data_IF_298971099753
#
_entry.id   IF_298971099753
#
_cell.length_a   1.000
_cell.length_b   1.000
_cell.length_c   1.000
_cell.angle_alpha   90.00
_cell.angle_beta   90.00
_cell.angle_gamma   90.00
#
_symmetry.space_group_name_H-M   'P 1'
#
loop_
_entity.id
_entity.type
_entity.pdbx_description
1 polymer ?
#
# COMPACT_ATOMS: atom_id res chain seq x y z
N UNK A 1 -31.73 -31.78 50.70
CA UNK A 1 -31.25 -30.39 50.15
C UNK A 1 -32.04 -29.34 50.65
N UNK A 2 -32.12 -27.81 51.06
CA UNK A 2 -33.63 -27.64 52.00
C UNK A 2 -33.57 -26.48 50.76
N UNK A 3 -33.25 -26.41 49.62
CA UNK A 3 -33.62 -25.35 48.78
C UNK A 3 -33.21 -25.95 47.01
N UNK A 4 -33.75 -25.31 46.17
CA UNK A 4 -33.96 -26.09 44.66
C UNK A 4 -31.74 -25.96 44.14
N UNK A 5 -31.78 -26.84 43.42
CA UNK A 5 -30.48 -26.54 42.78
C UNK A 5 -29.91 -25.43 42.43
N UNK A 6 -28.50 -24.48 42.64
CA UNK A 6 -28.28 -23.48 42.35
C UNK A 6 -28.10 -23.25 40.78
N UNK A 7 -28.82 -22.16 41.02
CA UNK A 7 -28.72 -21.16 39.37
C UNK A 7 -27.60 -21.05 39.02
N UNK A 8 -26.74 -21.35 37.76
CA UNK A 8 -25.48 -20.94 37.47
C UNK A 8 -25.46 -19.56 36.40
N UNK A 9 -24.47 -19.14 36.01
CA UNK A 9 -24.45 -18.31 34.69
C UNK A 9 -24.54 -19.04 33.24
N UNK A 10 -23.22 -19.95 33.07
CA UNK A 10 -22.74 -20.51 31.79
C UNK A 10 -23.76 -21.95 31.85
N UNK A 11 -25.37 -22.19 32.73
CA UNK A 11 -25.74 -23.72 32.52
C UNK A 11 -26.52 -23.29 33.14
N UNK A 12 -27.92 -23.90 32.30
CA UNK A 12 -29.28 -23.90 32.24
C UNK A 12 -29.90 -24.97 33.09
N UNK A 13 -30.35 -25.30 33.98
CA UNK A 13 -31.10 -26.51 34.87
C UNK A 13 -32.09 -27.24 34.25
N UNK A 14 -32.32 -28.46 34.48
CA UNK A 14 -33.13 -29.20 33.24
C UNK A 14 -34.46 -29.49 34.26
N UNK A 15 -35.74 -29.57 33.74
CA UNK A 15 -36.88 -29.55 34.50
C UNK A 15 -37.20 -28.58 35.21
N UNK A 16 -38.65 -29.05 36.08
CA UNK A 16 -39.16 -27.77 37.19
C UNK A 16 -38.48 -28.42 38.20
N UNK A 17 -37.83 -27.27 39.24
CA UNK A 17 -37.99 -27.69 40.07
C UNK A 17 -38.55 -26.37 41.45
N UNK A 18 -39.77 -27.02 41.99
CA UNK A 18 -40.54 -26.03 42.41
C UNK A 18 -40.99 -26.43 43.96
N UNK A 19 -40.21 -27.51 44.37
CA UNK A 19 -40.23 -28.71 45.81
C UNK A 19 -39.33 -27.50 46.51
N UNK A 20 -40.17 -27.57 48.22
CA UNK A 20 -39.03 -27.29 48.93
C UNK A 20 -38.14 -27.75 49.78
N UNK A 21 -38.02 -29.12 49.52
CA UNK A 21 -37.36 -30.00 49.99
C UNK A 21 -36.46 -30.90 48.96
N UNK A 22 -35.60 -31.38 48.70
CA UNK A 22 -34.93 -32.91 48.35
C UNK A 22 -34.24 -33.15 48.83
N UNK A 23 -35.12 -35.01 48.74
CA UNK A 23 -34.34 -36.05 49.48
C UNK A 23 -32.67 -36.03 49.07
N UNK A 24 -32.15 -37.37 49.87
CA UNK A 24 -31.16 -37.60 49.25
C UNK A 24 -30.83 -38.33 48.22
N UNK A 25 -29.71 -38.46 47.39
CA UNK A 25 -29.18 -38.83 46.24
C UNK A 25 -29.94 -38.39 44.42
N UNK A 26 -31.13 -37.28 45.02
CA UNK A 26 -31.36 -36.36 43.98
C UNK A 26 -31.20 -35.94 42.96
N UNK A 27 -30.97 -36.33 41.51
CA UNK A 27 -29.84 -35.49 40.53
C UNK A 27 -30.35 -34.35 39.92
N UNK A 28 -29.58 -33.62 39.83
CA UNK A 28 -30.11 -32.24 39.06
C UNK A 28 -29.02 -32.16 37.87
N UNK A 29 -29.71 -32.25 36.45
CA UNK A 29 -29.14 -32.24 35.19
C UNK A 29 -29.37 -30.56 34.40
N UNK A 30 -27.72 -30.33 34.36
CA UNK A 30 -27.87 -29.21 33.49
C UNK A 30 -27.18 -29.47 32.23
N UNK A 31 -27.92 -28.05 31.32
CA UNK A 31 -27.48 -27.94 29.97
C UNK A 31 -26.30 -26.76 29.67
N UNK A 32 -25.83 -26.94 29.35
CA UNK A 32 -24.86 -25.13 28.55
C UNK A 32 -26.27 -24.54 27.88
N UNK A 33 -25.60 -23.55 28.41
CA UNK A 33 -25.84 -22.08 27.38
C UNK A 33 -25.67 -22.17 25.93
N UNK A 34 -26.46 -21.63 25.13
CA UNK A 34 -25.81 -21.45 23.76
C UNK A 34 -24.37 -20.66 23.87
N UNK A 35 -23.82 -21.04 22.95
CA UNK A 35 -22.61 -20.46 22.99
C UNK A 35 -21.21 -21.28 23.71
N UNK A 36 -21.85 -22.09 24.55
CA UNK A 36 -20.92 -23.04 25.68
C UNK A 36 -21.21 -24.59 25.14
N UNK A 37 -20.33 -25.58 25.56
CA UNK A 37 -19.99 -27.12 25.33
C UNK A 37 -19.52 -27.69 26.81
N UNK A 38 -19.89 -28.96 26.58
CA UNK A 38 -18.80 -29.51 27.79
C UNK A 38 -18.68 -30.83 27.05
N UNK A 39 -18.20 -31.78 28.27
CA UNK A 39 -17.63 -33.29 27.62
C UNK A 39 -18.79 -33.80 28.75
N UNK A 40 -20.01 -33.94 28.41
CA UNK A 40 -21.18 -34.73 28.71
C UNK A 40 -22.06 -34.31 29.52
N UNK A 41 -22.59 -34.57 30.32
CA UNK A 41 -23.97 -34.30 31.01
C UNK A 41 -23.14 -33.78 32.48
N UNK A 42 -23.75 -32.72 33.03
CA UNK A 42 -23.00 -31.80 33.83
C UNK A 42 -24.21 -32.12 35.40
N UNK A 43 -24.00 -33.10 36.26
CA UNK A 43 -24.81 -33.61 37.30
C UNK A 43 -24.75 -32.97 38.62
N UNK A 44 -25.52 -32.53 39.48
CA UNK A 44 -25.03 -32.34 41.52
C UNK A 44 -26.23 -33.18 41.80
N UNK A 45 -25.50 -33.58 42.36
CA UNK A 45 -26.56 -34.37 43.66
C UNK A 45 -26.34 -34.07 44.66
N UNK A 46 -27.59 -33.96 45.58
CA UNK A 46 -27.60 -34.08 46.71
C UNK A 46 -27.21 -34.97 47.93
N UNK A 47 -26.31 -34.26 48.15
CA UNK A 47 -25.45 -35.37 49.68
C UNK A 47 -25.74 -34.59 50.76
N UNK A 48 -25.68 -35.02 51.69
CA UNK A 48 -25.80 -34.81 53.17
C UNK A 48 -26.45 -33.61 53.25
N UNK A 49 -27.19 -33.14 52.53
CA UNK A 49 -28.13 -31.81 52.69
C UNK A 49 -27.91 -30.57 51.67
N UNK A 50 -26.57 -30.92 51.08
CA UNK A 50 -25.77 -30.56 50.24
C UNK A 50 -25.90 -30.35 48.74
N UNK A 51 -26.03 -29.53 47.85
CA UNK A 51 -25.80 -29.77 46.44
C UNK A 51 -24.04 -29.77 46.11
N UNK A 52 -23.77 -30.99 45.71
CA UNK A 52 -22.37 -31.58 45.47
C UNK A 52 -21.91 -31.84 43.88
N UNK A 53 -21.10 -31.32 42.97
CA UNK A 53 -21.10 -31.65 41.58
C UNK A 53 -20.41 -33.26 41.62
N UNK A 54 -21.14 -34.05 41.11
CA UNK A 54 -20.73 -35.52 40.59
C UNK A 54 -19.41 -35.83 40.04
N UNK A 55 -19.59 -35.07 39.17
CA UNK A 55 -18.40 -35.08 37.96
C UNK A 55 -18.17 -33.93 37.79
N UNK A 56 -16.98 -33.09 38.78
CA UNK A 56 -16.14 -31.64 39.06
C UNK A 56 -15.55 -30.94 37.72
N UNK A 57 -14.76 -31.84 36.47
CA UNK A 57 -14.42 -31.79 35.44
C UNK A 57 -15.04 -31.54 34.58
N UNK A 58 -16.30 -31.69 34.60
CA UNK A 58 -17.63 -31.29 33.38
C UNK A 58 -17.97 -29.79 33.78
N UNK A 59 -17.54 -29.14 33.17
CA UNK A 59 -17.31 -27.71 33.35
C UNK A 59 -17.92 -26.98 32.25
N UNK A 60 -19.14 -26.60 31.49
CA UNK A 60 -19.53 -25.52 30.47
C UNK A 60 -18.46 -24.42 30.03
N UNK A 61 -17.82 -24.93 28.85
CA UNK A 61 -16.85 -23.80 28.34
C UNK A 61 -17.14 -23.32 26.92
N UNK A 62 -16.20 -22.37 26.76
CA UNK A 62 -17.02 -21.73 25.31
C UNK A 62 -16.91 -22.59 24.33
N UNK A 63 -17.41 -22.37 23.17
CA UNK A 63 -17.83 -23.24 22.05
C UNK A 63 -16.74 -22.81 21.36
N UNK A 64 -15.86 -23.30 20.28
CA UNK A 64 -14.78 -23.17 19.55
C UNK A 64 -15.83 -22.56 18.42
N UNK A 65 -15.61 -21.37 17.42
CA UNK A 65 -16.10 -21.66 16.18
C UNK A 65 -14.87 -22.25 14.94
N UNK A 66 -13.35 -21.99 15.10
CA UNK A 66 -12.84 -23.09 14.49
C UNK A 66 -11.95 -21.09 14.07
N UNK A 67 -11.16 -21.40 12.76
CA UNK A 67 -10.68 -20.45 12.06
C UNK A 67 -11.65 -19.42 11.22
N UNK A 68 -11.38 -18.39 11.17
CA UNK A 68 -12.12 -17.24 11.01
C UNK A 68 -12.19 -17.63 9.35
N UNK A 69 -11.23 -17.77 9.05
CA UNK A 69 -11.12 -18.21 7.27
C UNK A 69 -10.39 -16.61 6.83
N UNK A 70 -9.51 -17.24 5.90
CA UNK A 70 -8.83 -15.94 4.95
C UNK A 70 -9.32 -15.12 4.29
N UNK A 71 -9.20 -13.53 3.86
CA UNK A 71 -9.70 -13.85 2.61
C UNK A 71 -8.14 -13.02 1.90
N UNK A 72 -8.76 -13.76 0.25
CA UNK A 72 -7.36 -13.00 -0.39
C UNK A 72 -6.84 -11.65 -0.47
N UNK A 73 -6.04 -11.18 -0.54
CA UNK A 73 -5.46 -10.05 -0.52
C UNK A 73 -6.01 -9.30 0.89
N UNK A 74 -5.74 -10.13 1.97
CA UNK A 74 -6.23 -9.20 3.15
C UNK A 74 -5.72 -9.94 4.17
N UNK A 75 -5.39 -9.49 5.51
CA UNK A 75 -5.60 -10.57 7.05
C UNK A 75 -6.72 -10.04 8.23
N UNK A 76 -6.52 -10.55 9.06
CA UNK A 76 -7.71 -9.98 9.93
C UNK A 76 -6.42 -10.74 11.15
N UNK A 77 -7.32 -9.82 12.15
CA UNK A 77 -6.29 -10.09 13.64
C UNK A 77 -7.70 -10.08 14.71
N UNK A 78 -7.27 -10.91 15.58
CA UNK A 78 -8.77 -10.49 16.93
C UNK A 78 -8.97 -9.56 17.35
N UNK A 79 -9.42 -8.79 17.53
CA UNK A 79 -10.38 -7.73 18.49
C UNK A 79 -10.58 -7.75 19.72
N UNK A 80 -11.80 -9.35 19.78
CA UNK A 80 -12.06 -9.63 20.82
C UNK A 80 -12.16 -10.66 20.98
N UNK A 81 -11.52 -10.79 22.58
CA UNK A 81 -11.20 -12.62 23.04
C UNK A 81 -9.31 -13.17 23.01
N UNK A 82 -9.24 -14.12 23.25
CA UNK A 82 -7.87 -14.26 23.01
C UNK A 82 -7.47 -15.62 22.60
N UNK A 83 -9.20 -16.51 22.04
CA UNK A 83 -9.27 -17.44 21.54
C UNK A 83 -10.82 -17.55 20.37
N UNK A 84 -10.54 -18.52 19.49
CA UNK A 84 -11.64 -18.68 18.53
C UNK A 84 -12.82 -19.19 19.10
N UNK A 85 -13.17 -18.32 20.43
CA UNK A 85 -14.37 -18.96 20.94
C UNK A 85 -15.74 -18.50 21.35
N UNK A 86 -16.47 -17.97 21.69
CA UNK A 86 -18.21 -18.08 21.97
C UNK A 86 -17.76 -16.30 22.06
N UNK A 87 -18.38 -15.39 21.58
CA UNK A 87 -17.88 -14.15 21.85
C UNK A 87 -16.77 -13.12 21.21
N UNK A 88 -15.76 -13.99 20.70
CA UNK A 88 -14.65 -13.34 19.77
C UNK A 88 -15.29 -12.66 18.71
N UNK A 89 -14.34 -11.71 18.82
CA UNK A 89 -14.35 -10.62 17.31
C UNK A 89 -13.07 -10.90 16.62
N UNK A 90 -13.38 -11.13 15.46
CA UNK A 90 -11.86 -10.70 14.34
C UNK A 90 -12.51 -9.77 13.18
N UNK A 91 -11.47 -8.76 12.99
CA UNK A 91 -11.47 -7.60 12.03
C UNK A 91 -10.65 -7.83 10.68
N UNK A 92 -11.32 -7.58 9.77
CA UNK A 92 -10.34 -8.19 8.48
C UNK A 92 -10.15 -6.29 7.95
N UNK A 93 -8.55 -6.59 7.40
CA UNK A 93 -8.39 -5.38 6.65
C UNK A 93 -7.50 -5.91 5.43
N UNK A 94 -7.78 -5.04 4.42
CA UNK A 94 -7.07 -5.71 2.98
C UNK A 94 -5.69 -5.20 3.06
N UNK A 95 -5.22 -5.42 2.02
CA UNK A 95 -3.78 -5.08 1.91
C UNK A 95 -3.86 -3.65 1.00
N UNK A 96 -2.98 -3.27 0.67
CA UNK A 96 -2.42 -1.73 0.27
C UNK A 96 -3.01 -2.43 -1.05
N UNK A 97 -3.60 -1.04 -2.10
CA UNK A 97 -4.33 -1.27 -3.20
C UNK A 97 -5.52 -1.95 -3.30
N UNK A 98 -6.14 -2.74 -2.55
CA UNK A 98 -6.90 -3.52 -2.08
C UNK A 98 -8.23 -2.74 -1.44
N UNK A 99 -9.55 -2.90 -1.64
CA UNK A 99 -10.74 -2.30 -0.74
C UNK A 99 -11.33 -3.57 -0.37
N UNK A 100 -12.30 -2.98 0.70
CA UNK A 100 -13.27 -4.41 1.31
C UNK A 100 -14.57 -3.66 0.54
N UNK A 101 -14.73 -5.22 -0.09
CA UNK A 101 -16.08 -5.19 -0.77
C UNK A 101 -17.21 -4.93 0.17
N UNK A 102 -17.78 -4.04 0.24
CA UNK A 102 -19.24 -4.19 1.14
C UNK A 102 -18.70 -3.43 2.58
N UNK A 103 -19.75 -3.34 3.75
CA UNK A 103 -19.69 -2.29 4.69
C UNK A 103 -18.96 -3.22 6.18
N UNK A 104 -19.20 -4.79 5.86
CA UNK A 104 -18.95 -5.27 7.06
C UNK A 104 -17.69 -6.10 6.61
N UNK A 105 -16.63 -5.34 7.95
CA UNK A 105 -15.10 -5.72 8.02
C UNK A 105 -14.63 -6.36 8.90
N UNK A 106 -15.65 -7.44 9.67
CA UNK A 106 -15.73 -7.72 10.87
C UNK A 106 -16.34 -9.32 11.38
N UNK A 107 -15.78 -10.13 12.15
CA UNK A 107 -16.83 -11.50 12.11
C UNK A 107 -17.03 -11.65 13.58
N UNK A 108 -18.23 -12.26 14.06
CA UNK A 108 -18.42 -12.60 15.60
C UNK A 108 -18.63 -14.12 15.83
N UNK A 109 -18.11 -14.50 16.66
CA UNK A 109 -17.83 -15.98 17.16
C UNK A 109 -19.28 -15.97 18.23
N UNK A 110 -20.17 -16.27 17.26
CA UNK A 110 -21.49 -16.62 18.20
C UNK A 110 -21.81 -18.17 18.35
N UNK A 111 -23.54 -18.73 19.38
CA UNK A 111 -23.50 -19.81 19.37
C UNK A 111 -23.36 -20.88 18.34
N UNK A 112 -23.65 -20.59 16.99
CA UNK A 112 -23.87 -21.60 15.80
C UNK A 112 -22.53 -21.24 14.83
N UNK A 113 -21.62 -20.34 15.29
CA UNK A 113 -20.36 -20.14 14.39
C UNK A 113 -20.17 -18.90 14.28
N UNK A 114 -19.42 -18.73 13.29
CA UNK A 114 -19.18 -17.09 12.66
C UNK A 114 -20.24 -16.47 12.06
N UNK A 115 -20.81 -15.43 12.24
CA UNK A 115 -22.00 -14.71 12.01
C UNK A 115 -22.22 -13.90 10.34
N UNK A 116 -21.08 -13.69 9.54
CA UNK A 116 -21.51 -13.54 8.47
C UNK A 116 -20.20 -14.18 7.60
N UNK A 117 -20.31 -14.17 6.61
CA UNK A 117 -19.31 -14.60 5.36
C UNK A 117 -17.90 -13.92 5.41
N UNK A 118 -17.12 -14.43 4.79
CA UNK A 118 -15.74 -13.72 4.64
C UNK A 118 -16.16 -12.50 3.86
N UNK A 119 -15.43 -11.41 4.77
CA UNK A 119 -15.10 -10.63 3.79
C UNK A 119 -14.20 -10.39 2.28
N UNK A 120 -14.52 -9.72 1.48
CA UNK A 120 -13.86 -9.74 0.42
C UNK A 120 -13.44 -8.69 0.13
N UNK A 121 -11.33 -8.81 -0.30
CA UNK A 121 -11.10 -7.40 -0.80
C UNK A 121 -10.82 -7.35 -2.27
N UNK A 122 -11.36 -6.12 -3.03
CA UNK A 122 -10.82 -6.56 -4.49
C UNK A 122 -9.78 -5.42 -4.43
N UNK A 123 -9.10 -5.41 -6.00
CA UNK A 123 -8.30 -4.56 -6.27
C UNK A 123 -8.75 -3.31 -6.63
N UNK A 124 -8.19 -1.99 -6.24
CA UNK A 124 -8.66 -0.49 -6.65
C UNK A 124 -8.16 -0.46 -7.95
N UNK A 125 -9.29 -0.10 -8.33
CA UNK A 125 -9.78 0.42 -9.90
C UNK A 125 -9.84 2.22 -10.41
N UNK A 126 -8.71 2.15 -11.16
CA UNK A 126 -9.13 3.40 -11.35
C UNK A 126 -9.57 3.77 -13.08
N UNK A 127 -10.48 4.85 -13.35
CA UNK A 127 -10.79 5.40 -14.71
C UNK A 127 -10.26 4.97 -15.45
N UNK A 128 -11.05 4.61 -16.73
CA UNK A 128 -9.92 4.67 -18.48
C UNK A 128 -9.75 6.12 -18.51
N UNK A 129 -8.57 6.07 -19.57
CA UNK A 129 -7.85 7.23 -19.43
C UNK A 129 -7.99 7.18 -21.54
N UNK A 130 -8.29 8.28 -21.41
CA UNK A 130 -8.71 8.58 -23.42
C UNK A 130 -7.25 9.32 -23.93
N UNK A 131 -7.53 8.78 -25.27
CA UNK A 131 -6.32 9.14 -25.89
C UNK A 131 -6.17 10.93 -25.83
N UNK A 132 -4.96 12.06 -25.60
CA UNK A 132 -4.87 12.95 -25.87
C UNK A 132 -4.99 13.46 -27.41
N UNK A 133 -5.53 14.67 -27.59
CA UNK A 133 -5.57 15.43 -28.61
C UNK A 133 -4.50 15.12 -29.43
N UNK A 134 -4.32 14.80 -30.49
CA UNK A 134 -2.61 14.81 -31.18
C UNK A 134 -1.84 13.82 -30.91
N UNK A 135 -2.04 12.70 -29.76
CA UNK A 135 -1.39 11.95 -28.98
C UNK A 135 -2.16 10.28 -29.16
N UNK A 136 -1.37 9.53 -28.34
CA UNK A 136 -1.87 8.23 -28.34
C UNK A 136 -1.58 7.70 -26.80
N UNK A 137 -2.33 6.74 -26.00
CA UNK A 137 -1.85 6.20 -25.47
C UNK A 137 -1.09 4.78 -25.59
N UNK A 138 -0.20 4.90 -25.07
CA UNK A 138 0.51 3.51 -24.99
C UNK A 138 0.85 2.90 -23.81
N UNK A 139 -0.29 1.55 -23.81
CA UNK A 139 -0.10 1.06 -22.81
C UNK A 139 -0.19 -0.82 -23.13
N UNK A 140 -0.21 -1.42 -21.75
CA UNK A 140 0.06 -2.85 -21.87
C UNK A 140 -1.58 -3.31 -21.61
N UNK A 141 -2.52 -2.45 -21.23
CA UNK A 141 -3.96 -3.32 -21.26
C UNK A 141 -4.50 -3.02 -22.72
N UNK A 142 -4.75 -4.71 -23.06
CA UNK A 142 -5.32 -4.45 -24.85
C UNK A 142 -6.69 -4.12 -24.67
N UNK A 143 -7.11 -3.08 -24.61
CA UNK A 143 -8.51 -2.06 -24.45
C UNK A 143 -8.33 -0.54 -23.38
N UNK A 144 -8.63 0.08 -24.74
CA UNK A 144 -8.72 1.78 -23.90
C UNK A 144 -9.79 2.26 -22.92
N UNK A 145 -10.85 1.17 -22.98
CA UNK A 145 -11.84 1.63 -22.32
C UNK A 145 -12.38 0.66 -20.88
N UNK A 146 -11.01 -0.25 -20.68
CA UNK A 146 -11.05 -0.78 -19.67
C UNK A 146 -10.86 -0.27 -18.21
N UNK A 147 -11.17 -0.51 -17.21
CA UNK A 147 -11.08 -0.05 -15.75
C UNK A 147 -9.50 -0.36 -15.77
N UNK A 148 -8.10 0.60 -15.21
CA UNK A 148 -6.91 -0.19 -14.75
C UNK A 148 -7.20 -0.75 -13.18
N UNK A 149 -6.45 -1.24 -12.98
CA UNK A 149 -6.27 -2.02 -11.72
C UNK A 149 -4.95 -0.96 -11.11
N UNK A 150 -4.69 -0.74 -9.36
CA UNK A 150 -3.73 -0.82 -8.87
C UNK A 150 -2.49 -0.77 -9.42
N UNK A 151 -1.31 0.08 -9.32
CA UNK A 151 -0.64 -0.33 -9.83
C UNK A 151 0.06 -0.51 -11.63
N UNK A 152 -0.79 -0.49 -12.07
CA UNK A 152 -1.04 -0.71 -13.43
C UNK A 152 -0.69 1.13 -14.19
N UNK A 153 0.43 1.00 -15.14
CA UNK A 153 1.00 2.12 -15.65
C UNK A 153 0.25 2.59 -17.01
N UNK A 154 0.18 3.70 -17.04
CA UNK A 154 0.21 3.98 -18.69
C UNK A 154 0.63 5.26 -19.15
N UNK A 155 1.31 5.11 -20.57
CA UNK A 155 2.20 6.15 -20.79
C UNK A 155 1.88 6.75 -22.56
N UNK A 156 2.12 8.16 -21.99
CA UNK A 156 1.59 8.86 -23.28
C UNK A 156 2.35 9.03 -24.31
N UNK A 157 2.00 9.39 -25.67
CA UNK A 157 2.89 9.78 -26.78
C UNK A 157 2.20 10.59 -27.81
N UNK A 158 3.11 11.69 -27.68
CA UNK A 158 2.59 12.43 -28.72
C UNK A 158 2.48 12.32 -30.31
N UNK A 159 2.21 12.77 -31.14
CA UNK A 159 1.76 12.50 -32.49
C UNK A 159 3.24 13.23 -33.08
N UNK A 160 3.56 13.46 -34.66
CA UNK A 160 4.93 13.77 -35.18
C UNK A 160 4.50 15.29 -35.03
N UNK A 161 5.38 16.41 -34.92
CA UNK A 161 5.55 17.84 -34.68
C UNK A 161 4.99 18.01 -33.46
N UNK A 162 4.41 17.25 -32.37
CA UNK A 162 3.82 17.84 -30.67
C UNK A 162 5.09 16.81 -29.83
N UNK A 163 4.99 17.61 -28.71
CA UNK A 163 5.64 17.22 -27.40
C UNK A 163 4.76 17.26 -26.36
N UNK A 164 5.03 16.28 -25.61
CA UNK A 164 4.14 16.59 -24.13
C UNK A 164 4.42 17.45 -23.50
N UNK A 165 3.36 18.06 -22.94
CA UNK A 165 2.69 19.08 -21.75
C UNK A 165 2.49 18.36 -20.71
N UNK A 166 2.63 17.97 -19.69
CA UNK A 166 2.86 17.52 -18.48
C UNK A 166 3.62 15.49 -18.64
N UNK A 167 2.87 14.58 -17.00
CA UNK A 167 3.96 13.99 -17.04
C UNK A 167 3.99 13.05 -18.29
N UNK A 168 5.05 12.20 -18.91
CA UNK A 168 5.10 10.76 -19.90
C UNK A 168 4.05 10.01 -19.47
N UNK A 169 3.82 9.94 -17.95
CA UNK A 169 3.54 8.50 -17.66
C UNK A 169 2.70 8.71 -16.46
N UNK A 170 1.85 7.72 -16.07
CA UNK A 170 1.09 8.02 -14.76
C UNK A 170 0.37 6.83 -14.46
N UNK A 171 0.20 6.30 -13.25
CA UNK A 171 -0.08 5.08 -12.37
C UNK A 171 -1.32 5.03 -11.40
N UNK A 172 -2.47 3.83 -11.59
CA UNK A 172 -3.05 3.63 -10.69
C UNK A 172 -3.17 3.56 -9.32
N UNK A 173 -3.15 4.57 -8.38
CA UNK A 173 -2.87 4.93 -6.88
C UNK A 173 -3.57 3.98 -6.09
N UNK A 174 -3.57 3.98 -5.00
CA UNK A 174 -4.23 3.26 -3.73
C UNK A 174 -5.57 3.54 -3.53
N UNK A 175 -5.81 4.99 -4.08
CA UNK A 175 -7.28 5.87 -4.05
C UNK A 175 -8.15 5.56 -5.21
N UNK A 176 -7.45 4.87 -5.94
CA UNK A 176 -8.16 4.71 -7.38
C UNK A 176 -8.60 6.20 -8.21
N UNK A 177 -7.44 6.67 -8.12
CA UNK A 177 -6.87 7.83 -8.68
C UNK A 177 -5.95 7.73 -8.83
N UNK A 178 -5.23 8.72 -10.47
CA UNK A 178 -4.39 8.60 -11.32
C UNK A 178 -3.44 9.28 -10.82
N UNK A 179 -1.96 8.52 -10.42
CA UNK A 179 -1.04 9.43 -9.41
C UNK A 179 -0.59 11.23 -10.55
N UNK A 180 -1.04 11.29 -11.49
CA UNK A 180 -0.84 12.93 -12.07
C UNK A 180 -2.11 13.16 -12.94
N UNK A 181 -2.33 14.05 -13.48
CA UNK A 181 -3.57 14.30 -14.63
C UNK A 181 -2.93 14.38 -16.22
N UNK A 182 -3.51 13.75 -16.87
CA UNK A 182 -3.87 13.57 -17.86
C UNK A 182 -2.71 14.49 -18.73
N UNK A 183 -1.70 14.34 -19.67
CA UNK A 183 -1.08 15.42 -20.17
C UNK A 183 -1.84 15.78 -21.73
N UNK A 184 -0.98 16.59 -21.93
CA UNK A 184 -1.78 17.33 -23.47
C UNK A 184 -0.39 17.18 -24.54
N UNK A 185 -0.69 16.98 -25.91
CA UNK A 185 0.11 17.42 -26.76
C UNK A 185 -0.11 19.15 -27.29
N UNK A 186 0.98 19.33 -27.30
CA UNK A 186 1.51 20.70 -27.87
C UNK A 186 2.47 20.61 -29.14
N UNK A 187 1.78 21.41 -29.93
CA UNK A 187 3.30 21.93 -30.58
C UNK A 187 4.46 21.99 -30.09
N UNK A 188 5.22 21.17 -30.88
CA UNK A 188 6.94 21.67 -30.44
C UNK A 188 7.20 22.69 -30.49
N UNK A 189 7.38 23.46 -29.12
CA UNK A 189 8.07 24.87 -28.92
C UNK A 189 9.05 24.89 -27.87
N UNK A 190 10.25 25.25 -28.00
CA UNK A 190 10.94 25.33 -26.64
C UNK A 190 11.17 26.85 -26.92
N UNK A 191 11.19 27.29 -25.35
CA UNK A 191 11.78 28.62 -24.50
C UNK A 191 12.87 28.11 -24.39
N UNK A 192 13.59 29.56 -24.61
CA UNK A 192 15.25 29.76 -24.22
C UNK A 192 15.30 29.54 -23.01
N UNK A 193 16.70 27.89 -22.59
CA UNK A 193 16.49 27.95 -21.88
C UNK A 193 17.67 28.59 -21.09
N UNK A 194 17.80 28.50 -19.64
CA UNK A 194 19.03 28.83 -18.79
C UNK A 194 20.10 28.01 -18.73
N UNK A 195 20.99 28.73 -19.10
CA UNK A 195 22.64 27.65 -19.19
C UNK A 195 23.36 28.29 -18.17
N UNK A 196 23.49 27.15 -17.42
CA UNK A 196 24.82 27.62 -16.05
C UNK A 196 25.71 27.79 -16.64
N UNK A 197 26.32 29.11 -16.22
CA UNK A 197 27.69 29.35 -16.72
C UNK A 197 28.47 29.57 -17.69
N UNK A 198 27.02 30.35 -18.41
CA UNK A 198 27.05 30.70 -19.80
C UNK A 198 25.95 31.77 -20.31
N UNK A 199 25.93 31.95 -20.98
CA UNK A 199 24.93 32.97 -21.45
C UNK A 199 24.27 32.75 -23.30
N UNK A 200 23.36 32.74 -22.84
CA UNK A 200 22.76 33.27 -24.75
C UNK A 200 23.10 34.20 -25.41
N UNK A 201 23.57 33.48 -27.08
CA UNK A 201 23.83 34.62 -27.87
C UNK A 201 23.19 35.00 -28.70
N UNK A 202 21.75 34.69 -28.53
CA UNK A 202 20.00 34.78 -29.35
C UNK A 202 19.42 35.66 -28.39
N UNK A 203 18.32 36.56 -29.36
CA UNK A 203 17.38 37.33 -28.24
C UNK A 203 15.89 36.61 -28.61
N UNK A 204 15.94 35.48 -29.36
CA UNK A 204 14.57 34.64 -29.92
C UNK A 204 14.06 34.23 -28.42
N UNK A 205 13.20 33.95 -28.38
CA UNK A 205 12.63 33.42 -26.85
C UNK A 205 11.87 32.32 -27.07
N UNK A 206 11.76 31.94 -28.24
CA UNK A 206 10.52 30.54 -28.74
C UNK A 206 10.73 30.03 -30.05
N UNK A 207 11.60 28.90 -29.63
CA UNK A 207 11.98 27.84 -31.13
C UNK A 207 10.98 26.61 -31.38
N UNK A 208 11.51 26.74 -32.92
CA UNK A 208 10.51 25.71 -33.26
C UNK A 208 11.20 24.41 -33.26
N UNK A 209 10.91 23.48 -34.00
CA UNK A 209 10.79 21.74 -34.04
C UNK A 209 12.05 22.20 -35.22
N UNK A 210 13.24 21.32 -34.49
CA UNK A 210 14.63 21.42 -35.53
C UNK A 210 15.38 22.98 -35.55
N UNK A 211 14.88 24.11 -35.15
CA UNK A 211 15.65 25.30 -34.55
C UNK A 211 16.54 25.03 -33.66
N UNK A 212 17.82 25.85 -33.60
CA UNK A 212 19.24 25.62 -32.81
C UNK A 212 19.29 26.93 -31.87
N UNK A 213 19.55 26.60 -30.85
CA UNK A 213 19.76 27.89 -29.93
C UNK A 213 21.57 27.74 -29.34
N UNK A 214 22.02 28.89 -30.06
CA UNK A 214 23.35 28.94 -29.44
C UNK A 214 22.96 29.82 -28.30
N UNK A 215 24.69 29.32 -27.71
CA UNK A 215 24.88 29.62 -26.13
C UNK A 215 26.46 29.59 -26.20
N UNK A 216 27.35 30.40 -25.17
CA UNK A 216 28.17 30.56 -24.70
C UNK A 216 28.54 30.68 -23.72
N UNK A 217 29.85 29.57 -23.46
CA UNK A 217 29.95 29.17 -21.66
C UNK A 217 31.11 30.54 -21.39
N UNK A 218 31.35 30.72 -19.92
CA UNK A 218 31.46 31.63 -19.19
C UNK A 218 33.19 31.72 -19.51
N UNK A 219 34.29 32.47 -18.68
CA UNK A 219 35.95 32.08 -18.78
C UNK A 219 35.91 31.28 -17.78
N UNK A 220 36.59 30.53 -17.75
CA UNK A 220 36.77 29.19 -17.00
C UNK A 220 35.92 27.89 -17.33
N UNK A 221 35.23 27.94 -17.85
CA UNK A 221 34.54 26.71 -18.59
C UNK A 221 33.97 26.40 -20.11
N UNK A 222 34.09 25.16 -20.83
CA UNK A 222 33.72 24.83 -21.97
C UNK A 222 32.44 23.73 -21.43
N UNK A 223 32.52 23.89 -23.09
CA UNK A 223 31.12 23.36 -23.90
C UNK A 223 30.79 21.65 -23.36
N UNK A 224 29.78 20.91 -22.23
CA UNK A 224 29.95 19.59 -22.02
C UNK A 224 29.83 18.72 -22.89
N UNK A 225 28.72 18.71 -24.15
CA UNK A 225 28.90 18.53 -25.56
C UNK A 225 28.69 19.33 -26.69
N UNK A 226 27.87 20.22 -26.73
CA UNK A 226 27.72 21.25 -28.22
C UNK A 226 27.68 22.39 -27.39
N UNK A 227 28.12 23.31 -28.38
CA UNK A 227 27.79 25.03 -28.17
C UNK A 227 26.63 25.53 -29.08
N UNK A 228 25.74 24.31 -28.84
CA UNK A 228 24.58 24.39 -29.91
C UNK A 228 23.51 23.45 -29.47
N UNK A 229 22.29 23.72 -29.46
CA UNK A 229 21.16 22.71 -28.81
C UNK A 229 20.10 22.85 -30.13
N UNK A 230 19.36 21.85 -30.75
CA UNK A 230 18.34 21.71 -31.00
C UNK A 230 16.82 21.23 -30.70
N UNK A 231 16.15 22.18 -30.91
CA UNK A 231 14.46 21.81 -30.49
C UNK A 231 14.29 20.71 -30.94
N UNK A 232 13.84 19.68 -30.09
CA UNK A 232 12.79 18.57 -30.19
C UNK A 232 11.89 18.16 -29.21
N UNK A 233 10.83 16.89 -29.69
CA UNK A 233 9.52 16.66 -28.86
C UNK A 233 10.14 16.30 -27.81
N UNK A 234 11.44 16.36 -27.24
CA UNK A 234 11.61 15.77 -25.67
C UNK A 234 12.36 17.49 -25.08
N UNK A 235 12.45 18.27 -25.51
CA UNK A 235 13.01 19.53 -25.31
C UNK A 235 14.80 19.93 -26.07
N UNK A 236 15.37 20.35 -25.24
CA UNK A 236 16.73 20.86 -25.92
C UNK A 236 17.55 19.71 -25.95
N UNK A 237 17.81 19.28 -27.22
CA UNK A 237 19.02 18.12 -27.57
C UNK A 237 20.46 18.61 -28.28
N UNK A 238 21.36 18.71 -27.84
CA UNK A 238 21.94 18.24 -26.24
C UNK A 238 21.39 19.51 -25.38
N UNK A 239 21.33 18.90 -24.23
CA UNK A 239 20.92 19.85 -23.11
C UNK A 239 22.00 21.02 -23.12
N UNK A 240 22.05 22.23 -23.13
CA UNK A 240 22.58 23.58 -23.14
C UNK A 240 23.76 23.20 -21.75
N UNK A 241 24.70 23.31 -21.63
CA UNK A 241 25.45 23.16 -20.33
C UNK A 241 26.89 23.26 -20.66
N UNK A 242 27.38 24.02 -19.26
CA UNK A 242 28.80 24.44 -19.26
C UNK A 242 29.84 23.50 -18.03
N UNK A 243 30.67 22.57 -18.72
CA UNK A 243 31.10 22.50 -17.44
C UNK A 243 32.61 23.18 -17.15
N UNK A 244 32.65 23.36 -15.91
CA UNK A 244 34.25 23.84 -15.23
C UNK A 244 35.02 22.73 -16.31
N UNK A 245 36.16 23.92 -16.29
CA UNK A 245 37.39 23.42 -17.19
C UNK A 245 38.03 23.01 -15.85
N UNK A 246 38.56 21.34 -15.35
CA UNK A 246 39.72 20.61 -14.73
C UNK A 246 40.77 20.11 -15.77
N UNK A 247 41.81 20.64 -14.82
CA UNK A 247 43.22 19.93 -15.26
C UNK A 247 43.11 18.75 -14.52
N UNK A 248 43.26 17.51 -14.87
CA UNK A 248 43.82 16.18 -14.50
C UNK A 248 45.62 16.30 -14.19
N UNK A 249 46.28 16.79 -12.47
CA UNK A 249 47.45 16.91 -12.73
C UNK A 249 47.83 15.50 -13.39
N UNK A 250 49.66 15.81 -14.37
CA UNK A 250 50.00 14.22 -15.19
C UNK A 250 50.28 13.66 -14.10
N UNK A 251 50.20 12.21 -14.54
CA UNK A 251 50.88 11.02 -13.32
C UNK A 251 52.68 10.43 -13.52
N UNK A 252 53.19 10.48 -12.16
CA UNK A 252 54.77 11.26 -12.51
C UNK A 252 54.94 10.16 -11.46
N UNK A 253 55.70 8.60 -11.97
CA UNK A 253 55.75 7.52 -10.97
C UNK A 253 56.84 8.21 -9.77
N UNK A 254 56.21 8.20 -8.66
CA UNK A 254 57.49 8.36 -7.31
C UNK A 254 57.36 9.94 -7.46
N UNK A 255 56.58 11.08 -7.85
CA UNK A 255 56.66 12.07 -8.16
C UNK A 255 55.94 12.73 -6.92
N UNK A 256 55.77 13.61 -5.87
CA UNK A 256 54.64 14.23 -4.73
C UNK A 256 54.58 15.77 -5.78
N UNK A 257 53.45 16.28 -5.93
CA UNK A 257 53.51 17.28 -6.10
C UNK A 257 52.49 18.58 -5.46
N UNK A 258 52.71 19.80 -5.30
CA UNK A 258 52.39 20.40 -4.12
C UNK A 258 51.89 22.10 -4.93
N UNK A 259 50.55 22.39 -4.61
CA UNK A 259 49.59 22.08 -3.43
C UNK A 259 48.76 20.88 -4.10
N UNK A 260 48.62 19.57 -2.94
CA UNK A 260 47.64 19.03 -3.12
C UNK A 260 46.37 19.42 -3.68
N UNK A 261 45.80 19.37 -4.22
CA UNK A 261 43.96 20.15 -4.61
C UNK A 261 43.32 19.09 -4.87
N UNK A 262 42.00 18.64 -4.92
CA UNK A 262 40.94 18.43 -5.33
C UNK A 262 40.60 18.26 -6.79
N UNK A 263 40.86 19.57 -7.13
CA UNK A 263 40.56 19.91 -8.36
C UNK A 263 41.52 21.14 -8.81
N UNK A 264 42.07 20.92 -9.79
CA UNK A 264 42.81 22.01 -10.93
C UNK A 264 42.73 22.39 -11.63
N UNK A 265 42.44 24.23 -11.75
CA UNK A 265 41.76 25.20 -12.76
C UNK A 265 42.88 25.59 -13.24
N UNK A 266 42.20 26.05 -14.65
CA UNK A 266 43.16 27.40 -15.33
C UNK A 266 43.34 28.11 -15.02
N UNK A 267 45.21 28.37 -14.56
CA UNK A 267 46.12 29.14 -14.15
C UNK A 267 46.38 28.65 -12.80
N UNK A 268 46.13 27.50 -12.19
CA UNK A 268 46.55 26.65 -11.26
C UNK A 268 48.01 26.55 -11.36
N UNK A 269 49.23 26.87 -10.77
CA UNK A 269 50.78 26.07 -11.17
C UNK A 269 50.89 24.89 -9.85
N UNK A 270 51.32 23.83 -10.34
CA UNK A 270 51.73 22.60 -9.25
C UNK A 270 52.90 22.50 -9.97
N UNK A 271 53.85 22.43 -8.67
CA UNK A 271 55.45 22.21 -8.76
C UNK A 271 55.16 20.57 -8.50
N UNK A 272 56.64 19.85 -9.10
CA UNK A 272 56.94 18.58 -8.32
C UNK A 272 57.83 18.57 -7.87
N UNK A 273 58.13 17.72 -6.78
CA UNK A 273 59.65 17.30 -5.66
C UNK A 273 59.79 15.58 -6.13
#
# INVERSE_FOLDING_TARGET
CNEAPPRKQTEILSGSWTELTYTEGTQAIYKCRPGYRTLGTIIMECRKGEWVALYPLRICRKKPCGHPGDTPFGSFHLAVGDEFAYGAKVVYTCDEGYQLLGTINYRECDADGWTNDIPLCEVVKCLPVTEPENGRVISSALELDQEYTFGQVVQFECNSGFMLDGPKEIHCSTNGIWSGEKPRCVEISCKVPSVLNGYSISQKTIYKQNERFQYKCNTGFEYSERGDAACTKFGWSPVPSCKEVTCDPPYIPNGVYTPERIKHRTEDEIRYE
#
